data_IF_636909756056
#
_entry.id   IF_636909756056
#
_cell.length_a   1.000
_cell.length_b   1.000
_cell.length_c   1.000
_cell.angle_alpha   90.00
_cell.angle_beta   90.00
_cell.angle_gamma   90.00
#
_symmetry.space_group_name_H-M   'P 1'
#
loop_
_entity.id
_entity.type
_entity.pdbx_description
1 polymer ?
#
# COMPACT_ATOMS: atom_id res chain seq x y z
N UNK A 1 -49.94 19.95 11.18
CA UNK A 1 -49.13 20.93 10.17
C UNK A 1 -47.98 19.80 10.04
N UNK A 2 -48.06 19.26 8.64
CA UNK A 2 -47.47 18.49 7.59
C UNK A 2 -46.31 19.12 7.24
N UNK A 3 -45.40 18.68 7.35
CA UNK A 3 -43.77 19.71 7.41
C UNK A 3 -43.77 19.02 5.53
N UNK A 4 -43.83 19.68 4.67
CA UNK A 4 -43.34 19.44 3.12
C UNK A 4 -42.09 18.95 3.22
N UNK A 5 -42.14 17.70 2.73
CA UNK A 5 -40.42 17.38 2.19
C UNK A 5 -40.54 18.20 0.94
N UNK A 6 -39.51 19.08 0.87
CA UNK A 6 -38.56 19.45 -0.27
C UNK A 6 -38.14 18.85 -0.97
N UNK A 7 -39.13 18.14 -2.20
CA UNK A 7 -38.24 17.48 -3.54
C UNK A 7 -37.41 18.67 -4.08
N UNK A 8 -35.67 17.66 -3.66
CA UNK A 8 -34.50 18.92 -3.76
C UNK A 8 -35.06 18.51 -5.42
N UNK A 9 -35.32 19.40 -6.81
CA UNK A 9 -36.17 19.17 -8.27
C UNK A 9 -34.56 19.78 -8.72
N UNK A 10 -33.29 18.88 -8.58
CA UNK A 10 -32.30 19.04 -9.11
C UNK A 10 -32.00 18.81 -10.53
N UNK A 11 -31.55 19.53 -11.56
CA UNK A 11 -31.69 19.32 -13.29
C UNK A 11 -30.59 17.87 -12.93
N UNK A 12 -30.92 17.30 -14.15
CA UNK A 12 -29.98 16.01 -14.99
C UNK A 12 -28.38 16.56 -14.60
N UNK A 13 -28.12 17.51 -15.09
CA UNK A 13 -26.79 17.97 -15.16
C UNK A 13 -26.31 18.42 -13.14
N UNK A 14 -27.14 18.64 -12.24
CA UNK A 14 -26.72 18.68 -11.57
C UNK A 14 -26.62 17.43 -10.46
N UNK A 15 -27.46 16.35 -10.75
CA UNK A 15 -27.41 15.28 -10.43
C UNK A 15 -25.91 14.25 -10.82
N UNK A 16 -25.45 14.04 -12.38
CA UNK A 16 -24.70 13.91 -12.92
C UNK A 16 -23.17 14.94 -12.20
N UNK A 17 -22.84 16.12 -11.76
CA UNK A 17 -22.29 16.73 -11.00
C UNK A 17 -21.92 15.84 -9.36
N UNK A 18 -22.62 15.48 -8.87
CA UNK A 18 -22.88 14.78 -7.58
C UNK A 18 -22.57 13.48 -7.09
N UNK A 19 -22.82 13.01 -8.92
CA UNK A 19 -22.38 11.46 -8.77
C UNK A 19 -20.93 11.66 -9.38
N UNK A 20 -20.71 12.26 -9.70
CA UNK A 20 -19.35 12.23 -10.09
C UNK A 20 -18.29 12.48 -8.82
N UNK A 21 -18.43 13.91 -7.67
CA UNK A 21 -18.29 14.53 -6.76
C UNK A 21 -18.22 13.04 -5.70
N UNK A 22 -19.53 12.35 -5.35
CA UNK A 22 -19.24 10.71 -4.49
C UNK A 22 -18.11 10.25 -5.19
N UNK A 23 -18.51 9.81 -6.39
CA UNK A 23 -17.18 8.45 -6.74
C UNK A 23 -15.86 9.28 -6.59
N UNK A 24 -15.55 10.57 -6.32
CA UNK A 24 -14.29 10.95 -6.38
C UNK A 24 -14.07 11.00 -5.19
N UNK A 25 -14.95 11.25 -3.78
CA UNK A 25 -14.70 11.28 -2.78
C UNK A 25 -14.31 9.68 -2.47
N UNK A 26 -15.04 9.04 -2.67
CA UNK A 26 -15.33 7.25 -2.18
C UNK A 26 -13.67 7.38 -2.89
N UNK A 27 -13.55 7.68 -4.36
CA UNK A 27 -11.46 7.24 -4.71
C UNK A 27 -10.67 7.71 -4.02
N UNK A 28 -10.68 8.83 -3.44
CA UNK A 28 -9.69 9.71 -2.38
C UNK A 28 -9.73 8.57 -1.04
N UNK A 29 -10.37 8.61 -0.51
CA UNK A 29 -10.79 7.54 0.53
C UNK A 29 -9.96 6.68 0.35
N UNK A 30 -10.05 5.90 -0.70
CA UNK A 30 -9.36 4.01 -0.65
C UNK A 30 -8.05 4.57 -1.07
N UNK A 31 -7.79 5.86 -2.23
CA UNK A 31 -6.43 5.88 -2.29
C UNK A 31 -5.42 6.18 -0.53
N UNK A 32 -6.09 7.03 0.28
CA UNK A 32 -5.95 7.30 1.39
C UNK A 32 -5.75 6.30 2.28
N UNK A 33 -6.94 4.94 2.38
CA UNK A 33 -6.94 3.86 2.91
C UNK A 33 -5.39 2.66 2.78
N UNK A 34 -5.03 3.08 1.42
CA UNK A 34 -4.41 2.22 0.85
C UNK A 34 -2.54 2.66 1.53
N UNK A 35 -2.45 4.21 1.14
CA UNK A 35 -1.35 4.85 1.34
C UNK A 35 -1.13 4.92 3.03
N UNK A 36 -2.35 4.89 3.67
CA UNK A 36 -1.82 4.87 5.69
C UNK A 36 -1.67 3.02 5.02
N UNK A 37 -2.38 2.08 5.04
CA UNK A 37 -1.14 1.06 5.39
C UNK A 37 -0.59 0.66 4.82
N UNK A 38 0.24 0.86 3.59
CA UNK A 38 1.31 1.03 3.00
C UNK A 38 2.50 1.45 3.95
N UNK A 39 2.25 2.47 3.84
CA UNK A 39 3.27 3.31 5.23
C UNK A 39 3.29 2.95 6.72
N UNK A 40 2.42 2.21 7.07
CA UNK A 40 2.37 1.37 7.92
C UNK A 40 3.09 0.23 8.17
N UNK A 41 2.92 -1.12 7.22
CA UNK A 41 3.69 -1.80 6.09
C UNK A 41 5.50 -1.44 5.83
N UNK A 42 5.33 -0.56 5.31
CA UNK A 42 7.21 0.14 5.45
C UNK A 42 7.75 0.31 6.53
N UNK A 43 7.20 1.17 8.10
CA UNK A 43 7.66 1.20 8.69
C UNK A 43 7.73 0.22 9.61
N UNK A 44 6.77 -0.65 9.53
CA UNK A 44 7.28 -2.37 10.58
C UNK A 44 8.42 -3.09 9.97
N UNK A 45 8.41 -2.81 8.29
CA UNK A 45 9.68 -3.30 7.69
C UNK A 45 11.24 -2.51 8.28
N UNK A 46 10.71 -1.24 8.39
CA UNK A 46 12.16 -0.19 8.74
C UNK A 46 12.38 -0.92 10.37
N UNK A 47 11.11 -0.91 11.04
CA UNK A 47 11.90 -1.51 12.47
C UNK A 47 12.39 -2.60 12.92
N UNK A 48 11.96 -3.61 12.17
CA UNK A 48 12.20 -5.25 11.80
C UNK A 48 13.91 -5.41 11.73
N UNK A 49 14.00 -4.50 10.56
CA UNK A 49 15.05 -4.41 10.01
C UNK A 49 16.75 -3.67 11.11
N UNK A 50 16.14 -2.60 11.48
CA UNK A 50 16.61 -1.96 12.58
C UNK A 50 16.73 -2.75 14.23
N UNK A 51 15.99 -3.57 14.17
CA UNK A 51 16.00 -4.53 15.51
C UNK A 51 16.98 -5.90 15.31
N UNK A 52 17.03 -6.37 13.96
CA UNK A 52 17.53 -7.23 13.31
C UNK A 52 19.40 -6.74 13.23
N UNK A 53 19.59 -5.67 13.01
CA UNK A 53 20.84 -5.20 12.71
C UNK A 53 21.39 -4.24 14.53
N UNK A 54 20.29 -4.72 15.28
CA UNK A 54 20.98 -4.07 16.76
C UNK A 54 21.05 -2.86 16.75
N UNK A 55 20.54 -1.71 15.85
CA UNK A 55 20.97 -0.38 15.34
C UNK A 55 20.17 0.52 16.95
N UNK A 56 21.41 1.27 17.91
CA UNK A 56 20.96 2.61 18.57
C UNK A 56 20.18 3.23 17.79
N UNK A 57 18.91 4.39 18.61
CA UNK A 57 17.55 4.70 17.70
C UNK A 57 18.16 6.12 17.11
N UNK A 58 19.34 6.44 17.31
CA UNK A 58 20.22 7.85 16.13
C UNK A 58 20.52 7.23 15.33
N UNK A 59 20.45 6.29 15.21
CA UNK A 59 21.24 5.17 13.88
C UNK A 59 19.86 4.85 12.68
N UNK A 60 18.63 4.79 13.32
CA UNK A 60 17.55 3.91 12.35
C UNK A 60 17.62 4.93 11.81
N UNK A 61 17.44 6.27 11.55
CA UNK A 61 17.14 7.40 10.47
C UNK A 61 17.67 7.57 9.21
N UNK A 62 19.56 7.53 9.65
CA UNK A 62 21.01 7.16 8.90
C UNK A 62 20.73 6.22 8.32
N UNK A 63 20.64 4.69 8.66
CA UNK A 63 21.13 3.64 7.96
C UNK A 63 20.01 3.54 7.24
N UNK A 64 18.62 3.52 7.67
CA UNK A 64 17.39 3.04 6.97
C UNK A 64 16.61 3.97 6.11
N UNK A 65 16.71 5.42 6.53
CA UNK A 65 16.05 6.26 5.92
C UNK A 65 16.05 6.37 4.28
N UNK A 66 17.10 6.13 3.91
CA UNK A 66 18.00 6.30 2.50
C UNK A 66 17.44 5.07 1.59
N UNK A 67 16.85 4.22 2.41
CA UNK A 67 16.28 2.88 1.09
C UNK A 67 14.67 3.14 0.69
N UNK A 68 14.49 3.28 -0.53
CA UNK A 68 13.38 2.95 -0.80
C UNK A 68 12.59 1.50 -0.39
N UNK A 69 11.23 1.66 -0.63
CA UNK A 69 10.85 0.36 -0.22
C UNK A 69 11.07 -0.96 -1.06
N UNK A 70 11.61 -1.29 -1.90
CA UNK A 70 11.90 -2.35 -2.56
C UNK A 70 13.64 -3.25 -2.17
N UNK A 71 14.27 -1.43 -1.90
CA UNK A 71 15.43 -2.19 -1.43
C UNK A 71 15.30 -2.12 -0.07
N UNK A 72 14.35 -1.93 0.61
CA UNK A 72 13.93 -1.89 2.38
C UNK A 72 13.61 -3.78 2.07
N UNK A 73 12.88 -3.92 1.52
CA UNK A 73 11.83 -5.32 1.44
C UNK A 73 13.59 -6.55 1.12
N UNK A 74 14.49 -5.74 -0.05
CA UNK A 74 15.57 -6.64 -0.79
C UNK A 74 16.49 -7.05 1.08
N UNK A 75 16.80 -5.39 1.60
CA UNK A 75 18.21 -5.83 2.08
C UNK A 75 17.67 -6.43 3.93
N UNK A 76 16.62 -6.08 4.23
CA UNK A 76 15.88 -7.41 5.68
C UNK A 76 15.37 -8.66 5.17
N UNK A 77 15.04 -8.99 4.08
CA UNK A 77 14.95 -10.38 3.54
C UNK A 77 16.31 -10.72 3.57
N UNK A 78 17.40 -10.49 3.42
CA UNK A 78 18.40 -10.89 3.39
C UNK A 78 19.20 -10.67 4.49
N UNK A 79 18.97 -10.13 5.46
CA UNK A 79 19.31 -9.86 6.61
C UNK A 79 18.71 -10.78 7.85
N UNK A 80 17.58 -11.19 7.38
CA UNK A 80 16.85 -12.15 8.32
C UNK A 80 17.06 -14.10 7.84
N UNK A 81 17.19 -13.93 6.77
CA UNK A 81 17.83 -15.06 6.00
C UNK A 81 19.13 -15.76 6.53
N UNK A 82 19.69 -15.07 7.06
CA UNK A 82 21.59 -15.69 7.55
C UNK A 82 21.18 -15.90 9.01
N UNK A 83 20.22 -16.06 9.52
CA UNK A 83 20.12 -16.27 10.72
C UNK A 83 18.91 -17.36 11.19
N UNK A 84 17.90 -17.26 10.41
CA UNK A 84 16.59 -18.05 9.65
C UNK A 84 16.91 -19.60 9.70
N UNK A 85 16.04 -20.48 10.11
CA UNK A 85 15.91 -21.90 9.83
C UNK A 85 15.91 -21.84 8.40
N UNK A 86 15.45 -23.31 7.70
CA UNK A 86 15.48 -23.24 6.37
C UNK A 86 13.66 -23.44 6.22
N UNK A 87 12.64 -23.81 7.36
CA UNK A 87 11.50 -23.37 7.59
C UNK A 87 10.79 -22.54 7.50
N UNK A 88 11.98 -20.99 7.92
CA UNK A 88 11.79 -19.82 8.29
C UNK A 88 12.00 -19.02 6.81
N UNK A 89 13.05 -19.63 6.44
CA UNK A 89 13.50 -18.92 4.97
C UNK A 89 12.42 -18.52 4.23
N UNK A 90 11.75 -20.25 3.93
CA UNK A 90 10.62 -20.04 3.29
C UNK A 90 9.35 -19.16 3.65
N UNK A 91 9.33 -18.75 4.44
CA UNK A 91 8.33 -17.71 5.08
C UNK A 91 8.40 -16.51 4.71
N UNK A 92 9.85 -16.18 5.18
CA UNK A 92 10.70 -14.72 4.64
C UNK A 92 10.78 -14.55 3.21
N UNK A 93 11.08 -15.50 2.21
CA UNK A 93 11.14 -15.42 1.26
C UNK A 93 9.60 -15.23 0.53
N UNK A 94 8.52 -15.66 0.79
CA UNK A 94 7.26 -15.69 0.59
C UNK A 94 7.02 -14.19 0.88
N UNK A 95 6.90 -13.88 2.48
CA UNK A 95 6.33 -13.02 2.84
C UNK A 95 7.02 -11.70 2.01
N UNK A 96 8.41 -11.11 1.80
CA UNK A 96 8.99 -10.28 0.69
C UNK A 96 8.07 -10.30 -0.77
N UNK A 97 8.12 -11.61 -1.02
CA UNK A 97 8.00 -11.29 -2.42
C UNK A 97 6.32 -11.04 -2.79
N UNK A 98 6.05 -11.00 -1.49
CA UNK A 98 4.07 -10.30 -1.48
C UNK A 98 4.62 -8.69 -1.57
N UNK A 99 5.12 -8.48 -0.58
CA UNK A 99 5.58 -7.09 -0.16
C UNK A 99 6.23 -7.09 -1.52
N UNK A 100 7.18 -7.22 -2.85
CA UNK A 100 7.78 -6.47 -3.82
C UNK A 100 6.33 -6.64 -4.99
N UNK A 101 5.07 -7.81 -4.80
CA UNK A 101 4.39 -7.87 -6.06
C UNK A 101 3.21 -6.21 -5.33
N UNK A 102 2.91 -5.77 -3.78
CA UNK A 102 2.27 -4.84 -3.69
C UNK A 102 2.87 -3.87 -3.45
N UNK A 103 4.03 -3.59 -4.11
CA UNK A 103 4.25 -2.32 -4.55
C UNK A 103 4.54 -2.41 -5.96
N UNK A 104 5.04 -3.13 -6.41
CA UNK A 104 5.00 -3.17 -8.05
C UNK A 104 3.53 -2.87 -8.74
N UNK A 105 2.45 -3.40 -8.12
CA UNK A 105 1.30 -3.19 -8.75
C UNK A 105 0.20 -2.10 -7.92
N UNK A 106 0.36 -1.66 -6.89
CA UNK A 106 0.05 -0.83 -6.29
C UNK A 106 0.37 0.42 -5.73
N UNK A 107 1.27 0.43 -5.02
CA UNK A 107 2.04 1.85 -4.35
C UNK A 107 2.60 2.55 -5.98
N UNK A 108 3.76 1.50 -6.79
CA UNK A 108 4.22 2.71 -7.59
C UNK A 108 2.91 3.49 -8.81
N UNK A 109 2.28 2.40 -9.07
CA UNK A 109 0.66 3.23 -9.53
C UNK A 109 0.11 3.85 -9.11
N UNK A 110 0.11 4.12 -7.85
CA UNK A 110 -0.18 4.97 -6.89
C UNK A 110 0.21 6.07 -6.99
N UNK A 111 1.36 6.36 -6.40
CA UNK A 111 2.40 7.48 -6.33
C UNK A 111 2.85 7.93 -8.06
N UNK A 112 2.90 7.49 -9.06
CA UNK A 112 3.10 7.58 -10.14
C UNK A 112 2.01 7.69 -11.27
N UNK A 113 0.76 7.24 -11.38
CA UNK A 113 0.16 7.11 -12.38
C UNK A 113 -0.39 8.79 -12.00
N UNK A 114 -1.26 9.11 -12.98
CA UNK A 114 -2.30 9.69 -13.69
C UNK A 114 -3.12 9.74 -13.53
N UNK A 115 -3.87 10.37 -12.37
CA UNK A 115 -5.49 10.54 -11.73
C UNK A 115 -6.33 10.79 -12.51
N UNK A 116 -7.46 10.42 -13.14
CA UNK A 116 -8.50 10.94 -13.61
C UNK A 116 -9.58 10.19 -12.84
N UNK A 117 -11.20 10.27 -13.32
CA UNK A 117 -12.48 9.91 -12.80
C UNK A 117 -12.64 7.95 -13.47
N UNK A 118 -11.47 7.67 -14.25
CA UNK A 118 -11.23 6.38 -14.69
C UNK A 118 -10.67 5.61 -13.96
N UNK A 119 -9.72 6.26 -13.08
CA UNK A 119 -8.74 5.51 -12.30
C UNK A 119 -7.09 6.20 -12.40
N UNK A 120 -6.24 5.51 -12.56
CA UNK A 120 -4.70 5.78 -12.52
C UNK A 120 -4.67 5.55 -13.88
N UNK A 121 -4.13 6.14 -14.82
CA UNK A 121 -3.10 5.63 -15.96
C UNK A 121 -1.77 5.99 -15.99
N UNK A 122 -1.32 4.38 -15.54
CA UNK A 122 0.28 4.27 -15.71
C UNK A 122 0.90 3.74 -16.44
N UNK A 123 2.44 3.86 -17.49
CA UNK A 123 3.39 3.25 -18.23
C UNK A 123 4.59 2.82 -17.48
N UNK A 124 4.25 1.41 -17.72
CA UNK A 124 5.18 0.24 -17.03
C UNK A 124 6.78 0.74 -17.53
N UNK A 125 7.67 0.95 -16.95
CA UNK A 125 9.34 1.57 -17.33
C UNK A 125 9.78 0.12 -18.20
N UNK A 126 8.96 -0.75 -17.74
CA UNK A 126 10.06 -2.34 -18.61
C UNK A 126 9.19 -2.44 -20.13
N UNK A 127 7.85 -2.26 -20.12
CA UNK A 127 7.17 -2.79 -21.22
C UNK A 127 6.84 -1.58 -22.44
N UNK A 128 7.02 -0.87 -21.32
CA UNK A 128 6.45 0.93 -22.03
C UNK A 128 4.64 1.12 -22.07
N UNK A 129 3.99 0.20 -21.91
CA UNK A 129 2.58 -0.09 -22.07
C UNK A 129 1.90 0.46 -20.75
N UNK A 130 0.89 1.52 -21.58
CA UNK A 130 -0.13 2.32 -20.79
C UNK A 130 -1.48 1.38 -20.26
N UNK A 131 -1.58 1.29 -19.34
CA UNK A 131 -2.42 0.80 -18.63
C UNK A 131 -3.32 1.24 -17.70
N UNK A 132 -4.55 1.51 -17.47
CA UNK A 132 -5.51 2.15 -16.56
C UNK A 132 -5.96 1.09 -15.27
N UNK A 133 -5.35 1.60 -13.95
CA UNK A 133 -5.25 1.02 -12.80
C UNK A 133 -6.42 1.16 -12.14
N UNK A 134 -7.04 0.48 -11.29
CA UNK A 134 -8.17 1.22 -10.27
C UNK A 134 -9.61 1.59 -10.63
N UNK A 135 -9.81 1.14 -11.81
CA UNK A 135 -10.93 1.82 -12.61
C UNK A 135 -12.21 1.41 -11.23
N UNK A 136 -11.90 0.43 -10.19
CA UNK A 136 -12.50 -0.09 -9.31
C UNK A 136 -11.95 0.35 -7.94
N UNK A 137 -12.82 1.30 -6.93
CA UNK A 137 -12.33 1.47 -5.80
C UNK A 137 -11.93 0.33 -5.01
N UNK A 138 -12.75 -1.07 -5.16
CA UNK A 138 -12.93 -2.17 -4.41
C UNK A 138 -10.99 -2.86 -4.61
N UNK A 139 -10.39 -2.25 -5.74
CA UNK A 139 -9.19 -2.54 -5.80
C UNK A 139 -8.08 -2.45 -5.36
N UNK A 140 -8.42 -0.66 -5.22
CA UNK A 140 -7.63 0.20 -4.22
C UNK A 140 -7.68 -0.52 -2.47
N UNK A 141 -9.14 -0.90 -1.97
CA UNK A 141 -8.93 -1.77 -0.70
C UNK A 141 -8.60 -2.33 -0.22
N UNK A 142 -8.76 -3.50 -1.23
CA UNK A 142 -8.29 -4.69 -1.26
C UNK A 142 -6.52 -4.60 -1.13
N UNK A 143 -5.71 -3.71 -1.97
CA UNK A 143 -4.46 -3.99 -1.74
C UNK A 143 -4.17 -2.90 -0.07
N UNK A 144 -4.75 -1.83 0.58
CA UNK A 144 -5.29 -1.67 1.54
C UNK A 144 -5.32 -2.55 2.78
N UNK A 145 -6.10 -3.55 2.48
CA UNK A 145 -6.05 -4.54 3.18
C UNK A 145 -5.11 -5.63 3.08
N UNK A 146 -4.72 -5.80 2.23
CA UNK A 146 -3.41 -6.61 1.87
C UNK A 146 -2.11 -6.45 2.70
N UNK A 147 -1.90 -4.43 2.37
CA UNK A 147 -0.35 -4.08 3.18
C UNK A 147 -0.87 -4.85 4.58
N UNK A 148 -2.01 -3.85 5.61
CA UNK A 148 -2.56 -4.49 6.41
C UNK A 148 -1.85 -5.76 6.86
N UNK A 149 -2.59 -6.86 6.06
CA UNK A 149 -1.90 -8.11 6.76
C UNK A 149 -0.68 -8.46 6.75
N UNK A 150 -0.06 -8.02 5.47
CA UNK A 150 1.48 -8.49 5.42
C UNK A 150 2.08 -7.31 6.62
N UNK A 151 2.23 -6.13 6.92
CA UNK A 151 2.45 -5.53 8.42
C UNK A 151 2.10 -6.34 9.25
N UNK A 152 0.47 -7.32 9.62
CA UNK A 152 0.58 -8.28 10.62
C UNK A 152 1.19 -9.50 10.77
N UNK A 153 1.85 -9.94 9.40
CA UNK A 153 2.63 -11.45 9.28
C UNK A 153 3.86 -11.04 10.05
N UNK A 154 4.18 -9.85 9.40
CA UNK A 154 5.77 -9.96 10.22
C UNK A 154 6.08 -9.96 11.79
N UNK A 155 4.88 -9.49 12.52
CA UNK A 155 5.10 -9.66 13.85
C UNK A 155 4.96 -11.41 14.13
N UNK A 156 4.24 -12.02 13.58
CA UNK A 156 4.04 -13.28 13.61
C UNK A 156 5.04 -14.13 13.41
N UNK A 157 6.42 -13.99 12.27
CA UNK A 157 7.42 -14.11 11.69
C UNK A 157 8.39 -13.91 13.15
N UNK A 158 8.15 -13.02 13.61
CA UNK A 158 9.19 -12.25 14.44
C UNK A 158 8.86 -13.29 15.57
N UNK A 159 7.83 -13.66 16.26
CA UNK A 159 7.89 -14.45 17.41
C UNK A 159 8.26 -15.67 17.11
N UNK A 160 8.47 -16.29 15.92
CA UNK A 160 8.67 -17.66 15.39
C UNK A 160 10.53 -17.57 15.54
N UNK A 161 10.90 -16.75 15.47
CA UNK A 161 12.52 -16.52 15.53
C UNK A 161 13.02 -16.20 16.97
N UNK A 162 11.93 -16.55 17.85
CA UNK A 162 12.35 -16.14 19.85
C UNK A 162 12.45 -17.82 19.77
#
# INVERSE_FOLDING_TARGET
MAGEKKSSNKSPRERALEELDQREETLYRAIGYFIYWFSQLEFTIKARLANALRLDEGMFDIVIGPYDFAMLCTVTKQTLMRTASETTKGKIKSYFNACHKLNQRARLVVAHGTWTHAGARHVSRGTLEAMVHFAKVEELEAYGQEARRLMMLMFVIENEEK
#
